data_IF_556368447680
#
_entry.id   IF_556368447680
#
_cell.length_a   1.000
_cell.length_b   1.000
_cell.length_c   1.000
_cell.angle_alpha   90.00
_cell.angle_beta   90.00
_cell.angle_gamma   90.00
#
_symmetry.space_group_name_H-M   'P 1'
#
loop_
_entity.id
_entity.type
_entity.pdbx_description
1 polymer ?
#
# COMPACT_ATOMS: atom_id res chain seq x y z
N UNK A 1 5.85 -33.50 -2.00
CA UNK A 1 4.20 -33.34 -2.14
C UNK A 1 3.84 -33.97 -3.06
N UNK A 2 2.61 -35.12 -3.29
CA UNK A 2 2.04 -35.20 -4.59
C UNK A 2 0.46 -34.55 -4.40
N UNK A 3 0.15 -33.96 -5.37
CA UNK A 3 -1.53 -33.45 -5.17
C UNK A 3 -2.06 -34.53 -6.09
N UNK A 4 -3.63 -34.98 -5.82
CA UNK A 4 -4.18 -35.57 -6.56
C UNK A 4 -4.67 -34.70 -7.80
N UNK A 5 -5.09 -35.07 -8.88
CA UNK A 5 -5.42 -34.77 -9.99
C UNK A 5 -7.26 -33.99 -9.61
N UNK A 6 -7.52 -32.98 -9.94
CA UNK A 6 -8.40 -31.68 -9.33
C UNK A 6 -8.44 -30.82 -8.12
N UNK A 7 -7.27 -31.36 -7.67
CA UNK A 7 -6.73 -30.33 -6.26
C UNK A 7 -6.70 -29.11 -6.91
N UNK A 8 -7.52 -27.95 -6.37
CA UNK A 8 -7.49 -26.67 -6.42
C UNK A 8 -6.46 -26.54 -5.79
N UNK A 9 -5.33 -25.49 -5.95
CA UNK A 9 -4.47 -24.96 -5.66
C UNK A 9 -4.70 -23.61 -5.86
N UNK A 10 -4.16 -22.60 -4.54
CA UNK A 10 -4.21 -21.32 -4.67
C UNK A 10 -2.80 -20.68 -4.46
N UNK A 11 -2.52 -20.08 -4.63
CA UNK A 11 -0.73 -18.96 -4.02
C UNK A 11 -1.33 -17.76 -3.38
N UNK A 12 -1.40 -18.06 -2.04
CA UNK A 12 -1.53 -17.50 -0.92
C UNK A 12 -0.60 -16.20 -0.80
N UNK A 13 -0.69 -15.01 -1.74
CA UNK A 13 0.32 -14.00 -1.60
C UNK A 13 0.53 -13.11 -0.49
N UNK A 14 -0.78 -12.80 0.44
CA UNK A 14 -0.74 -12.03 1.49
C UNK A 14 0.14 -12.70 2.87
N UNK A 15 0.08 -13.80 3.28
CA UNK A 15 1.29 -14.31 4.12
C UNK A 15 2.49 -14.34 3.57
N UNK A 16 2.91 -15.07 2.11
CA UNK A 16 3.78 -14.62 1.76
C UNK A 16 4.64 -13.53 2.00
N UNK A 17 4.07 -12.32 1.27
CA UNK A 17 4.60 -10.82 1.53
C UNK A 17 4.71 -10.23 2.84
N UNK A 18 4.54 -10.90 3.91
CA UNK A 18 4.55 -11.15 5.49
C UNK A 18 5.49 -11.61 5.92
N UNK A 19 5.94 -12.60 5.02
CA UNK A 19 6.71 -13.84 5.77
C UNK A 19 8.33 -13.72 6.16
N UNK A 20 8.39 -13.30 8.12
CA UNK A 20 9.40 -13.00 8.44
C UNK A 20 10.97 -14.26 8.31
N UNK A 21 10.62 -15.24 7.45
CA UNK A 21 11.41 -15.57 6.44
C UNK A 21 11.90 -15.33 5.33
N UNK A 22 11.00 -14.61 4.82
CA UNK A 22 11.42 -14.03 3.37
C UNK A 22 11.51 -12.83 3.59
N UNK A 23 11.43 -11.82 4.67
CA UNK A 23 11.50 -10.76 4.51
C UNK A 23 12.32 -10.26 5.49
N UNK A 24 12.81 -10.92 6.57
CA UNK A 24 13.10 -10.52 7.82
C UNK A 24 12.73 -10.22 8.60
N UNK A 25 12.85 -9.74 9.67
CA UNK A 25 12.15 -9.09 10.88
C UNK A 25 11.21 -8.09 11.29
N UNK A 26 11.44 -7.12 9.76
CA UNK A 26 11.27 -6.19 9.53
C UNK A 26 9.99 -6.85 8.27
N UNK A 27 9.58 -7.57 8.32
CA UNK A 27 8.29 -8.11 7.16
C UNK A 27 7.05 -7.51 7.19
N UNK A 28 6.66 -6.47 8.33
CA UNK A 28 5.31 -5.73 8.53
C UNK A 28 6.00 -4.53 8.97
N UNK A 29 6.94 -4.05 8.24
CA UNK A 29 7.25 -2.69 8.99
C UNK A 29 7.43 -2.10 6.68
N UNK A 30 6.56 -0.90 6.39
CA UNK A 30 6.92 -0.08 5.53
C UNK A 30 8.16 0.19 5.08
N UNK A 31 9.36 -0.25 3.89
CA UNK A 31 10.59 0.10 4.09
C UNK A 31 10.88 -0.02 2.54
N UNK A 32 10.73 1.00 1.93
CA UNK A 32 10.68 1.61 0.60
C UNK A 32 12.55 1.31 0.26
N UNK A 33 13.47 1.30 0.92
CA UNK A 33 14.26 1.22 0.74
C UNK A 33 15.32 -0.05 0.68
N UNK A 34 14.45 -1.34 1.01
CA UNK A 34 14.24 -2.56 1.04
C UNK A 34 15.40 -3.49 -0.31
N UNK A 35 16.81 -3.51 0.32
CA UNK A 35 17.53 -4.35 -0.35
C UNK A 35 16.48 -5.82 -1.09
N UNK A 36 16.88 -5.84 -2.53
CA UNK A 36 16.52 -6.97 -3.36
C UNK A 36 18.05 -7.52 -3.22
N UNK A 37 18.01 -9.01 -3.52
CA UNK A 37 18.97 -9.76 -4.10
C UNK A 37 18.52 -9.86 -5.53
N UNK A 38 19.90 -10.61 -6.42
CA UNK A 38 19.85 -10.17 -7.69
C UNK A 38 19.05 -11.13 -8.13
N UNK A 39 18.46 -10.65 -9.52
CA UNK A 39 17.98 -11.24 -10.12
C UNK A 39 16.00 -10.63 -9.55
N UNK A 40 16.06 -10.35 -7.97
CA UNK A 40 14.14 -10.47 -8.47
C UNK A 40 13.70 -9.03 -8.65
N UNK A 41 14.72 -8.04 -9.28
CA UNK A 41 14.15 -6.95 -10.10
C UNK A 41 14.15 -7.33 -11.20
N UNK A 42 13.04 -7.22 -12.13
CA UNK A 42 13.40 -6.56 -13.77
C UNK A 42 14.43 -6.60 -14.10
N UNK A 43 14.94 -6.97 -14.88
CA UNK A 43 16.31 -6.77 -15.24
C UNK A 43 16.07 -5.53 -16.79
N UNK A 44 17.02 -4.83 -16.58
CA UNK A 44 17.12 -3.16 -17.96
C UNK A 44 17.35 -4.05 -19.19
N UNK A 45 16.55 -4.02 -20.25
CA UNK A 45 16.62 -4.74 -21.48
C UNK A 45 15.49 -5.16 -22.24
N UNK A 46 14.21 -4.95 -21.32
CA UNK A 46 12.70 -4.13 -21.49
C UNK A 46 12.49 -3.13 -21.85
N UNK A 47 11.83 -2.48 -22.84
CA UNK A 47 11.34 -1.03 -23.11
C UNK A 47 10.71 -0.74 -21.85
N UNK A 48 10.30 -1.48 -20.85
CA UNK A 48 9.23 -1.44 -19.70
C UNK A 48 10.13 -1.84 -18.50
N UNK A 49 11.28 -1.67 -18.27
CA UNK A 49 11.90 -2.72 -17.41
C UNK A 49 12.83 -1.67 -16.35
N UNK A 50 11.24 -0.44 -15.66
CA UNK A 50 11.93 -0.10 -13.98
C UNK A 50 11.98 -1.49 -13.17
N UNK A 51 13.30 -1.06 -12.48
CA UNK A 51 13.60 -1.90 -11.15
C UNK A 51 12.01 -2.77 -10.72
N UNK A 52 11.02 -3.08 -10.98
CA UNK A 52 10.07 -3.73 -10.65
C UNK A 52 11.04 -4.90 -9.82
N UNK A 53 10.25 -4.78 -8.77
CA UNK A 53 10.54 -6.33 -8.32
C UNK A 53 9.50 -7.72 -8.45
N UNK A 54 9.74 -8.36 -8.74
CA UNK A 54 9.10 -9.79 -9.40
C UNK A 54 10.02 -10.75 -9.08
N UNK A 55 9.66 -11.76 -7.87
CA UNK A 55 10.61 -12.73 -7.54
C UNK A 55 10.03 -13.97 -7.18
N UNK A 56 10.36 -14.82 -6.78
CA UNK A 56 8.95 -15.87 -5.89
C UNK A 56 8.71 -15.34 -4.53
N UNK A 57 9.16 -14.71 -3.84
CA UNK A 57 8.90 -14.08 -2.28
C UNK A 57 8.34 -12.67 -2.56
N UNK A 58 7.81 -12.02 -3.98
CA UNK A 58 7.35 -10.98 -4.11
C UNK A 58 6.78 -10.95 -5.35
N UNK A 59 4.93 -11.12 -5.67
CA UNK A 59 4.32 -10.95 -6.85
C UNK A 59 3.16 -10.84 -6.72
N UNK A 60 3.13 -9.04 -6.49
CA UNK A 60 1.74 -8.69 -6.28
C UNK A 60 1.00 -8.88 -7.76
N UNK A 61 1.48 -9.28 -8.63
CA UNK A 61 0.87 -9.46 -10.04
C UNK A 61 0.74 -11.01 -10.33
N UNK A 62 0.73 -11.58 -10.04
CA UNK A 62 1.04 -13.16 -9.99
C UNK A 62 2.19 -13.06 -10.73
N UNK A 63 2.42 -14.98 -11.05
CA UNK A 63 3.41 -15.29 -12.46
C UNK A 63 3.10 -16.05 -13.35
N UNK A 64 3.73 -15.46 -14.63
CA UNK A 64 3.89 -16.26 -16.07
C UNK A 64 3.00 -17.81 -15.94
N UNK A 65 1.99 -17.91 -16.70
CA UNK A 65 1.43 -17.74 -18.08
C UNK A 65 0.35 -16.62 -17.64
N UNK A 66 -0.24 -16.57 -16.15
CA UNK A 66 -1.56 -15.95 -16.11
C UNK A 66 -1.81 -14.79 -15.14
N UNK A 67 -0.24 -14.25 -15.39
CA UNK A 67 0.09 -12.68 -14.86
C UNK A 67 -0.99 -11.76 -14.86
N UNK A 68 -0.97 -10.68 -14.33
CA UNK A 68 -1.82 -9.59 -14.66
C UNK A 68 -1.64 -8.96 -15.89
N UNK A 69 -1.94 -8.65 -16.92
CA UNK A 69 -2.27 -7.86 -18.24
C UNK A 69 -1.88 -6.50 -17.97
N UNK A 70 -2.45 -6.20 -17.38
CA UNK A 70 -1.59 -4.45 -16.73
C UNK A 70 -0.73 -4.01 -16.12
N UNK A 71 -0.25 -5.37 -16.07
CA UNK A 71 1.25 -5.29 -14.83
C UNK A 71 1.77 -3.76 -15.23
N UNK A 72 2.61 -3.56 -16.43
CA UNK A 72 3.40 -2.70 -16.72
C UNK A 72 2.76 -1.25 -16.86
N UNK A 73 1.01 -0.97 -17.25
CA UNK A 73 0.60 0.05 -17.40
C UNK A 73 -0.10 0.51 -15.72
N UNK A 74 0.17 -0.17 -14.77
CA UNK A 74 -0.09 0.02 -13.20
C UNK A 74 1.09 0.66 -13.03
N UNK A 75 2.27 -0.12 -13.39
CA UNK A 75 3.02 0.32 -12.64
C UNK A 75 3.41 1.58 -13.05
N UNK A 76 3.13 1.61 -14.34
CA UNK A 76 3.54 3.28 -15.19
C UNK A 76 2.73 4.29 -14.64
N UNK A 77 1.67 3.72 -14.52
CA UNK A 77 0.71 5.24 -14.35
C UNK A 77 0.94 5.42 -12.22
N UNK A 78 1.22 4.41 -11.65
CA UNK A 78 1.52 4.47 -10.43
C UNK A 78 2.77 5.39 -10.31
N UNK A 79 3.60 5.50 -10.86
CA UNK A 79 5.34 6.39 -10.61
C UNK A 79 4.55 7.30 -11.26
N UNK A 80 3.66 7.47 -12.46
CA UNK A 80 3.48 9.16 -12.64
C UNK A 80 2.24 9.92 -11.74
N UNK A 81 1.77 9.24 -10.97
CA UNK A 81 0.87 9.58 -9.96
C UNK A 81 1.43 9.68 -9.31
N UNK A 82 2.38 9.24 -8.57
CA UNK A 82 3.05 9.12 -7.53
C UNK A 82 4.65 11.01 -7.34
N UNK A 83 5.08 10.83 -9.09
CA UNK A 83 5.96 11.57 -9.28
C UNK A 83 5.35 13.22 -9.30
N UNK A 84 4.06 13.13 -9.58
CA UNK A 84 3.18 14.25 -9.83
C UNK A 84 3.27 14.81 -8.11
N UNK A 85 2.23 13.70 -7.46
CA UNK A 85 1.88 14.19 -5.65
C UNK A 85 3.26 14.88 -5.37
N UNK A 86 4.62 14.37 -5.42
CA UNK A 86 5.83 14.34 -4.82
C UNK A 86 6.28 15.68 -5.37
N UNK A 87 5.55 15.75 -6.65
CA UNK A 87 7.02 17.24 -7.05
C UNK A 87 5.57 18.49 -6.83
N UNK A 88 4.50 18.28 -6.90
CA UNK A 88 3.71 19.20 -6.61
C UNK A 88 2.99 19.72 -5.63
N UNK A 89 3.08 18.71 -4.79
CA UNK A 89 2.62 19.17 -3.35
C UNK A 89 3.22 18.86 -1.98
N UNK A 90 3.59 19.63 -1.39
CA UNK A 90 3.80 18.81 0.41
C UNK A 90 2.56 18.31 1.20
N UNK A 91 3.03 16.75 1.86
CA UNK A 91 2.10 15.67 2.56
C UNK A 91 2.48 16.60 3.94
N UNK A 92 1.50 16.93 4.69
CA UNK A 92 1.14 16.62 6.29
C UNK A 92 0.50 15.91 6.82
N UNK A 93 1.25 14.86 8.11
CA UNK A 93 0.11 14.20 8.26
C UNK A 93 -0.89 14.60 9.25
N UNK A 94 -2.25 14.25 8.94
CA UNK A 94 -3.44 15.07 10.10
C UNK A 94 -3.27 14.41 11.43
N UNK A 95 -3.99 15.43 12.27
CA UNK A 95 -4.12 15.23 13.72
C UNK A 95 -4.97 13.31 13.38
N UNK A 96 -5.19 12.61 14.65
CA UNK A 96 -5.72 11.76 14.81
C UNK A 96 -7.54 11.55 14.79
N UNK A 97 -7.82 10.97 13.94
CA UNK A 97 -9.29 11.21 13.43
C UNK A 97 -10.23 11.28 14.92
N UNK A 98 -10.14 10.30 15.99
CA UNK A 98 -10.91 11.04 17.35
C UNK A 98 -10.52 12.04 17.47
N UNK A 99 -9.60 13.22 17.02
CA UNK A 99 -9.70 14.74 17.30
C UNK A 99 -10.46 15.35 16.62
N UNK A 100 -11.12 14.53 15.30
CA UNK A 100 -11.25 15.32 14.29
C UNK A 100 -12.75 15.25 14.46
N UNK A 101 -13.23 14.50 14.69
CA UNK A 101 -15.00 14.00 14.85
C UNK A 101 -15.61 14.38 16.66
N UNK A 102 -14.47 14.98 17.59
CA UNK A 102 -15.33 15.77 18.60
C UNK A 102 -16.64 16.89 18.34
N UNK A 103 -17.81 16.48 18.98
CA UNK A 103 -18.80 17.79 18.73
C UNK A 103 -18.37 18.98 18.94
N UNK A 104 -16.99 19.10 19.51
CA UNK A 104 -17.07 20.73 20.33
C UNK A 104 -15.60 21.20 20.09
N UNK A 105 -14.78 20.07 19.14
CA UNK A 105 -13.50 21.06 19.15
C UNK A 105 -12.14 20.77 17.82
N UNK A 106 -13.40 20.35 17.26
CA UNK A 106 -12.73 20.86 15.79
C UNK A 106 -13.76 21.88 15.33
N UNK A 107 -13.18 23.19 14.57
CA UNK A 107 -13.50 23.96 14.23
C UNK A 107 -13.96 23.37 12.95
N UNK A 108 -15.02 23.15 12.03
CA UNK A 108 -15.93 22.71 11.24
C UNK A 108 -14.65 22.79 9.88
N UNK A 109 -13.86 22.02 9.40
CA UNK A 109 -12.86 21.98 8.61
C UNK A 109 -13.73 22.78 7.34
N UNK A 110 -13.01 24.03 6.61
CA UNK A 110 -13.52 24.84 6.22
C UNK A 110 -14.19 24.40 4.75
N UNK A 111 -15.85 24.30 4.55
CA UNK A 111 -16.37 23.75 3.79
C UNK A 111 -16.00 23.86 2.41
N UNK A 112 -15.59 24.97 1.91
CA UNK A 112 -14.26 24.95 0.97
C UNK A 112 -13.07 24.14 0.54
N UNK A 113 -12.56 23.80 1.61
CA UNK A 113 -11.39 22.54 1.27
C UNK A 113 -11.82 21.41 1.91
N UNK A 114 -13.11 20.88 2.84
CA UNK A 114 -13.66 19.83 2.91
C UNK A 114 -13.50 19.06 1.56
N UNK A 115 -12.99 17.77 1.01
CA UNK A 115 -13.50 17.02 0.03
C UNK A 115 -13.83 15.65 0.63
N UNK A 116 -15.06 15.53 2.06
CA UNK A 116 -15.68 14.56 1.89
C UNK A 116 -14.78 13.42 3.19
N UNK A 117 -15.96 12.32 3.40
CA UNK A 117 -14.98 11.32 3.85
C UNK A 117 -14.93 10.19 3.32
N UNK A 118 -13.97 9.91 3.34
CA UNK A 118 -13.73 8.14 2.74
C UNK A 118 -13.91 7.17 3.32
N UNK A 119 -15.26 6.38 3.64
CA UNK A 119 -15.91 5.58 3.89
C UNK A 119 -15.63 4.23 3.72
N UNK A 120 -15.14 4.31 2.15
CA UNK A 120 -15.17 2.87 1.31
C UNK A 120 -13.96 2.19 1.80
N UNK A 121 -12.78 2.77 1.73
CA UNK A 121 -11.49 1.99 2.28
C UNK A 121 -11.68 1.87 3.60
N UNK A 122 -11.56 0.09 4.54
CA UNK A 122 -10.84 0.54 5.17
C UNK A 122 -9.55 0.83 5.60
N UNK A 123 -9.39 2.63 5.97
CA UNK A 123 -8.52 3.11 5.66
C UNK A 123 -7.38 2.98 6.52
N UNK A 124 -6.38 3.54 6.29
CA UNK A 124 -5.03 3.10 7.54
C UNK A 124 -4.89 3.90 8.99
N UNK A 125 -4.76 2.71 9.70
CA UNK A 125 -5.15 3.13 11.07
C UNK A 125 -4.46 4.59 11.92
N UNK A 126 -4.64 5.41 12.83
CA UNK A 126 -3.41 6.14 13.50
C UNK A 126 -2.50 5.38 13.59
N UNK A 127 -1.23 5.99 12.84
CA UNK A 127 0.37 5.67 13.74
C UNK A 127 0.10 5.09 15.01
N UNK A 128 -0.12 6.38 15.79
CA UNK A 128 -0.22 6.55 16.95
C UNK A 128 -1.31 4.81 17.48
N UNK A 129 -2.36 4.84 17.52
CA UNK A 129 -3.22 3.83 18.04
C UNK A 129 -2.78 2.43 17.76
N UNK A 130 -2.26 2.16 18.97
CA UNK A 130 -2.05 0.74 19.63
C UNK A 130 -2.89 -0.17 19.09
N UNK A 131 -2.75 -0.98 17.62
CA UNK A 131 -3.33 -1.91 17.11
C UNK A 131 -3.56 -3.48 17.93
N UNK A 132 -5.09 -3.51 18.60
CA UNK A 132 -5.59 -4.78 19.02
C UNK A 132 -6.74 -4.68 17.69
N UNK A 133 -6.03 -5.86 16.82
CA UNK A 133 -6.87 -6.14 15.86
C UNK A 133 -8.50 -6.93 16.60
N UNK A 134 -9.07 -6.86 16.54
CA UNK A 134 -10.42 -7.72 16.58
C UNK A 134 -11.43 -7.50 15.37
N UNK A 135 -11.33 -8.56 14.75
CA UNK A 135 -12.13 -8.86 13.35
C UNK A 135 -13.79 -8.65 13.93
N UNK A 136 -14.16 -7.50 13.08
CA UNK A 136 -15.74 -6.82 13.88
C UNK A 136 -15.94 -5.37 14.73
N UNK A 137 -14.08 -5.47 15.19
CA UNK A 137 -14.45 -4.00 15.72
C UNK A 137 -14.57 -2.58 15.08
N UNK A 138 -14.98 -1.59 15.34
CA UNK A 138 -15.33 -0.54 14.96
C UNK A 138 -14.14 0.31 15.23
N UNK A 139 -13.04 0.19 14.74
CA UNK A 139 -11.91 1.08 14.66
C UNK A 139 -12.35 3.03 13.81
N UNK A 140 -12.23 3.91 14.51
CA UNK A 140 -12.14 5.36 14.12
C UNK A 140 -11.04 5.56 12.79
N UNK A 141 -11.10 5.30 11.79
CA UNK A 141 -10.63 5.21 10.75
C UNK A 141 -10.12 6.37 9.71
N UNK A 142 -9.09 6.67 10.12
CA UNK A 142 -8.56 7.84 8.88
C UNK A 142 -7.37 7.74 9.50
N UNK A 143 -6.28 7.40 8.39
CA UNK A 143 -5.39 8.41 8.18
C UNK A 143 -5.13 9.49 7.01
N UNK A 144 -5.42 10.44 7.67
CA UNK A 144 -6.03 11.71 6.51
C UNK A 144 -4.15 12.74 6.66
N UNK A 145 -4.19 12.86 5.49
CA UNK A 145 -2.78 13.49 4.86
C UNK A 145 -3.96 15.34 4.56
N UNK A 146 -2.87 16.05 4.94
CA UNK A 146 -2.94 17.16 4.26
C UNK A 146 -1.79 17.49 3.30
N UNK A 147 -2.65 17.65 1.94
CA UNK A 147 -1.80 18.14 0.89
C UNK A 147 -1.79 19.80 0.20
N UNK A 148 -0.66 20.46 0.51
CA UNK A 148 -0.81 22.07 -0.04
C UNK A 148 -0.03 21.77 -1.12
N UNK A 149 -0.23 22.79 -2.19
CA UNK A 149 0.65 22.77 -3.62
C UNK A 149 1.59 23.47 -3.02
N UNK A 150 2.72 23.21 -3.42
CA UNK A 150 4.66 23.36 -3.83
C UNK A 150 4.06 24.36 -4.28
N UNK A 151 5.00 25.73 -4.04
CA UNK A 151 4.88 26.89 -4.46
C UNK A 151 6.60 26.78 -5.38
#
# INVERSE_FOLDING_TARGET
VLLPRGTAVQVANWPRHRSPELWGADANRFNPGRAFADGELARVGCPMAAANPQSKRFSPFAHAPRNCLGRNFAQMEMRLIMLHLLWRFTFQLAPPYDRLVGEDSCPAPDVAEFRGINRGTMGPMNLDGGAQYAWGSRHTTAMQMFARPRA
#
